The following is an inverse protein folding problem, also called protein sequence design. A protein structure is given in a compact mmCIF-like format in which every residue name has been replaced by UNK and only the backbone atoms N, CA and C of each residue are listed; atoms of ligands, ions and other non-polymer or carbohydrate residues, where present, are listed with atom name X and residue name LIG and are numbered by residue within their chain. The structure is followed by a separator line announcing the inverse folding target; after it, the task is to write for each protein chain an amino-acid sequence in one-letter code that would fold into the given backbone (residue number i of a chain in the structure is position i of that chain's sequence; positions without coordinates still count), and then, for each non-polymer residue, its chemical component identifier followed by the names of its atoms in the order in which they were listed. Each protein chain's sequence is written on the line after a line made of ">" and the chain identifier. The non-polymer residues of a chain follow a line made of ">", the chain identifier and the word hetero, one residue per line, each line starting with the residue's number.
data_IF_387068261172
#
_entry.id   IF_387068261172
#
_cell.length_a   1.000
_cell.length_b   1.000
_cell.length_c   1.000
_cell.angle_alpha   90.00
_cell.angle_beta   90.00
_cell.angle_gamma   90.00
#
_symmetry.space_group_name_H-M   'P 1'
#
loop_
_entity.id
_entity.type
_entity.pdbx_description
1 polymer ?
2 non-polymer ?
3 non-polymer ?
4 water ?
#
# COMPACT_ATOMS: atom_id res chain seq x y z
N UNK A 6 13.43 8.51 -13.26
CA UNK A 6 12.28 9.03 -12.45
C UNK A 6 12.46 10.54 -12.22
N UNK A 7 11.35 11.28 -12.17
CA UNK A 7 11.31 12.70 -11.73
C UNK A 7 11.77 12.77 -10.27
N UNK A 8 12.10 13.97 -9.79
CA UNK A 8 12.55 14.20 -8.40
C UNK A 8 11.47 13.71 -7.42
N UNK A 9 10.21 14.07 -7.67
CA UNK A 9 9.08 13.66 -6.80
C UNK A 9 8.93 12.13 -6.86
N UNK A 10 9.10 11.52 -8.03
CA UNK A 10 9.00 10.04 -8.18
C UNK A 10 10.20 9.35 -7.51
N UNK A 11 11.37 9.99 -7.45
CA UNK A 11 12.51 9.46 -6.64
C UNK A 11 12.08 9.40 -5.17
N UNK A 12 11.46 10.46 -4.65
CA UNK A 12 10.96 10.49 -3.25
C UNK A 12 9.95 9.35 -3.04
N UNK A 13 9.01 9.18 -3.97
CA UNK A 13 8.01 8.08 -3.92
C UNK A 13 8.73 6.73 -3.88
N UNK A 14 9.72 6.53 -4.74
CA UNK A 14 10.49 5.25 -4.77
C UNK A 14 11.18 5.02 -3.42
N UNK A 15 11.74 6.07 -2.80
CA UNK A 15 12.36 5.98 -1.46
C UNK A 15 11.35 5.53 -0.42
N UNK A 16 10.16 6.14 -0.43
CA UNK A 16 9.03 5.74 0.46
C UNK A 16 8.73 4.26 0.24
N UNK A 17 8.55 3.85 -1.02
CA UNK A 17 8.21 2.46 -1.38
C UNK A 17 9.26 1.51 -0.79
N UNK A 18 10.55 1.81 -1.00
CA UNK A 18 11.66 0.99 -0.44
C UNK A 18 11.51 0.91 1.09
N UNK A 19 11.22 2.02 1.76
CA UNK A 19 11.05 2.03 3.23
C UNK A 19 9.88 1.12 3.63
N UNK A 20 8.74 1.21 2.94
CA UNK A 20 7.52 0.42 3.29
C UNK A 20 7.83 -1.07 3.16
N UNK A 21 8.76 -1.44 2.27
CA UNK A 21 9.15 -2.85 1.99
C UNK A 21 10.33 -3.28 2.87
N UNK A 22 10.90 -2.38 3.69
CA UNK A 22 12.16 -2.61 4.44
C UNK A 22 11.89 -3.40 5.73
N UNK A 23 12.94 -4.01 6.29
CA UNK A 23 12.87 -4.83 7.53
C UNK A 23 12.33 -3.98 8.69
N UNK A 24 12.65 -2.68 8.71
CA UNK A 24 12.22 -1.72 9.76
C UNK A 24 10.72 -1.86 10.05
N UNK A 25 9.89 -2.04 9.01
CA UNK A 25 8.40 -1.99 9.11
C UNK A 25 7.77 -3.37 8.87
N UNK A 26 8.57 -4.43 8.74
CA UNK A 26 8.11 -5.77 8.30
C UNK A 26 7.05 -6.33 9.26
N UNK A 27 7.12 -6.00 10.55
CA UNK A 27 6.22 -6.55 11.59
C UNK A 27 4.76 -6.21 11.28
N UNK A 28 4.49 -5.07 10.63
CA UNK A 28 3.12 -4.61 10.29
C UNK A 28 2.92 -4.45 8.78
N UNK A 29 3.99 -4.43 7.97
CA UNK A 29 3.89 -4.21 6.51
C UNK A 29 3.56 -5.52 5.77
N UNK A 30 3.88 -6.67 6.35
CA UNK A 30 3.96 -7.95 5.58
C UNK A 30 2.62 -8.32 4.95
N UNK A 31 1.43 -8.06 5.54
CA UNK A 31 0.17 -8.40 4.88
C UNK A 31 -0.06 -7.64 3.56
N UNK A 32 0.70 -6.57 3.33
CA UNK A 32 0.56 -5.65 2.17
C UNK A 32 1.62 -5.94 1.10
N UNK A 33 2.47 -6.95 1.32
CA UNK A 33 3.62 -7.26 0.43
C UNK A 33 3.12 -7.81 -0.91
N UNK A 34 2.06 -8.62 -0.88
CA UNK A 34 1.57 -9.36 -2.07
C UNK A 34 0.07 -9.18 -2.21
N UNK A 35 -0.50 -9.39 -3.42
CA UNK A 35 -1.94 -9.34 -3.60
C UNK A 35 -2.64 -10.27 -2.60
N UNK A 36 -3.77 -9.82 -2.06
CA UNK A 36 -4.67 -10.66 -1.22
C UNK A 36 -5.05 -11.89 -2.05
N UNK A 37 -4.68 -13.08 -1.58
CA UNK A 37 -5.09 -14.36 -2.21
C UNK A 37 -6.41 -14.77 -1.54
N UNK A 38 -7.53 -14.27 -2.06
CA UNK A 38 -8.87 -14.39 -1.44
C UNK A 38 -9.21 -15.87 -1.25
N UNK A 39 -9.03 -16.68 -2.29
CA UNK A 39 -9.30 -18.14 -2.28
C UNK A 39 -8.50 -18.83 -1.17
N UNK A 40 -7.18 -18.59 -1.12
CA UNK A 40 -6.24 -19.19 -0.15
C UNK A 40 -6.65 -18.85 1.28
N UNK A 41 -7.15 -17.62 1.51
CA UNK A 41 -7.48 -17.10 2.87
C UNK A 41 -8.94 -17.41 3.23
N UNK A 42 -9.72 -17.97 2.30
CA UNK A 42 -11.14 -18.31 2.52
C UNK A 42 -12.05 -17.09 2.45
N UNK A 43 -11.59 -16.02 1.79
CA UNK A 43 -12.30 -14.72 1.72
C UNK A 43 -13.09 -14.66 0.41
N UNK A 44 -14.15 -15.48 0.29
CA UNK A 44 -14.87 -15.74 -0.98
C UNK A 44 -15.75 -14.56 -1.38
N UNK A 45 -15.84 -13.54 -0.52
CA UNK A 45 -16.59 -12.28 -0.79
C UNK A 45 -15.62 -11.14 -1.15
N UNK A 46 -14.30 -11.37 -1.08
CA UNK A 46 -13.29 -10.29 -1.18
C UNK A 46 -13.46 -9.50 -2.49
N UNK A 47 -13.54 -10.19 -3.63
CA UNK A 47 -13.56 -9.55 -4.97
C UNK A 47 -14.96 -9.02 -5.30
N UNK A 48 -15.96 -9.36 -4.49
CA UNK A 48 -17.32 -8.75 -4.58
C UNK A 48 -17.31 -7.38 -3.90
N UNK A 49 -16.47 -7.21 -2.87
CA UNK A 49 -16.43 -6.00 -2.00
C UNK A 49 -15.33 -5.04 -2.48
N UNK A 50 -14.17 -5.58 -2.86
CA UNK A 50 -12.98 -4.82 -3.34
C UNK A 50 -12.91 -4.93 -4.86
N UNK A 51 -13.21 -3.85 -5.57
CA UNK A 51 -13.30 -3.82 -7.06
C UNK A 51 -11.90 -3.56 -7.65
N UNK A 52 -11.01 -2.91 -6.90
CA UNK A 52 -9.65 -2.52 -7.37
C UNK A 52 -8.62 -2.92 -6.32
N UNK A 53 -8.20 -4.21 -6.30
CA UNK A 53 -7.17 -4.67 -5.37
C UNK A 53 -5.85 -3.93 -5.61
N UNK A 54 -5.09 -3.72 -4.54
CA UNK A 54 -3.76 -3.08 -4.63
C UNK A 54 -2.89 -3.58 -3.48
N UNK A 55 -1.58 -3.65 -3.74
CA UNK A 55 -0.58 -4.17 -2.78
C UNK A 55 0.79 -3.61 -3.18
N UNK A 56 1.78 -3.74 -2.31
CA UNK A 56 3.09 -3.08 -2.51
C UNK A 56 3.88 -3.73 -3.65
N UNK A 57 3.71 -5.03 -3.92
CA UNK A 57 4.40 -5.69 -5.06
C UNK A 57 3.88 -5.10 -6.37
N UNK A 58 2.58 -4.79 -6.44
CA UNK A 58 1.95 -4.18 -7.64
C UNK A 58 2.45 -2.74 -7.79
N UNK A 59 2.53 -1.98 -6.68
CA UNK A 59 3.06 -0.59 -6.70
C UNK A 59 4.52 -0.64 -7.19
N UNK A 60 5.30 -1.61 -6.71
CA UNK A 60 6.73 -1.77 -7.09
C UNK A 60 6.83 -2.06 -8.59
N UNK A 61 6.04 -3.01 -9.10
CA UNK A 61 6.05 -3.35 -10.55
C UNK A 61 5.71 -2.10 -11.37
N UNK A 62 4.71 -1.33 -10.93
CA UNK A 62 4.24 -0.12 -11.67
C UNK A 62 5.35 0.94 -11.66
N UNK A 63 6.03 1.12 -10.54
CA UNK A 63 7.15 2.09 -10.42
C UNK A 63 8.29 1.64 -11.36
N UNK A 64 8.64 0.35 -11.32
CA UNK A 64 9.75 -0.22 -12.14
C UNK A 64 9.43 -0.05 -13.64
N UNK A 65 8.15 -0.15 -14.02
CA UNK A 65 7.67 -0.07 -15.42
C UNK A 65 7.42 1.39 -15.83
N UNK A 66 7.67 2.36 -14.94
CA UNK A 66 7.45 3.81 -15.18
C UNK A 66 5.96 4.04 -15.52
N UNK A 67 5.08 3.27 -14.89
CA UNK A 67 3.61 3.41 -15.04
C UNK A 67 3.17 4.74 -14.41
N UNK A 68 3.66 5.06 -13.21
CA UNK A 68 3.30 6.30 -12.49
C UNK A 68 3.94 7.49 -13.20
N UNK A 69 3.12 8.46 -13.61
CA UNK A 69 3.60 9.67 -14.32
C UNK A 69 3.93 10.76 -13.30
N UNK A 70 3.38 10.69 -12.08
CA UNK A 70 3.62 11.70 -11.02
C UNK A 70 3.37 11.09 -9.64
N UNK A 71 3.74 11.83 -8.60
CA UNK A 71 3.66 11.41 -7.18
C UNK A 71 2.20 11.15 -6.80
N UNK A 72 1.27 11.98 -7.28
CA UNK A 72 -0.18 11.87 -7.00
C UNK A 72 -0.68 10.47 -7.42
N UNK A 73 -0.27 10.00 -8.59
CA UNK A 73 -0.73 8.70 -9.14
C UNK A 73 -0.21 7.56 -8.26
N UNK A 74 1.05 7.64 -7.84
CA UNK A 74 1.69 6.68 -6.90
C UNK A 74 0.91 6.67 -5.58
N UNK A 75 0.68 7.85 -5.00
CA UNK A 75 0.01 8.00 -3.69
C UNK A 75 -1.41 7.41 -3.76
N UNK A 76 -2.11 7.59 -4.88
CA UNK A 76 -3.49 7.09 -5.06
C UNK A 76 -3.50 5.57 -4.92
N UNK A 77 -2.49 4.87 -5.46
CA UNK A 77 -2.39 3.39 -5.36
C UNK A 77 -2.07 2.99 -3.92
N UNK A 78 -1.13 3.66 -3.25
CA UNK A 78 -0.79 3.31 -1.84
C UNK A 78 -2.04 3.50 -0.97
N UNK A 79 -2.77 4.61 -1.15
CA UNK A 79 -3.98 4.89 -0.34
C UNK A 79 -5.10 3.91 -0.71
N UNK A 80 -5.23 3.53 -1.98
CA UNK A 80 -6.23 2.52 -2.43
C UNK A 80 -6.00 1.22 -1.64
N UNK A 81 -4.74 0.81 -1.51
CA UNK A 81 -4.34 -0.40 -0.77
C UNK A 81 -4.86 -0.31 0.68
N UNK A 82 -4.65 0.83 1.35
CA UNK A 82 -5.10 1.02 2.76
C UNK A 82 -6.63 1.08 2.79
N UNK A 83 -7.25 1.81 1.86
CA UNK A 83 -8.72 1.98 1.79
C UNK A 83 -9.40 0.61 1.64
N UNK A 84 -8.85 -0.27 0.80
CA UNK A 84 -9.37 -1.65 0.59
C UNK A 84 -9.38 -2.38 1.94
N UNK A 85 -8.29 -2.25 2.70
CA UNK A 85 -8.15 -2.88 4.03
C UNK A 85 -9.25 -2.36 4.97
N UNK A 86 -9.46 -1.04 5.00
CA UNK A 86 -10.46 -0.39 5.89
C UNK A 86 -11.88 -0.70 5.43
N UNK A 87 -12.09 -0.94 4.13
CA UNK A 87 -13.44 -1.26 3.58
C UNK A 87 -13.80 -2.71 3.94
N UNK A 88 -12.88 -3.65 3.76
CA UNK A 88 -13.19 -5.10 3.83
C UNK A 88 -13.26 -5.58 5.28
N UNK A 89 -12.38 -5.07 6.14
CA UNK A 89 -12.14 -5.62 7.50
C UNK A 89 -12.85 -4.78 8.56
N UNK A 90 -13.46 -5.40 9.60
CA UNK A 90 -13.96 -4.64 10.74
C UNK A 90 -12.84 -3.80 11.34
N UNK A 91 -13.15 -2.60 11.87
CA UNK A 91 -12.12 -1.64 12.28
C UNK A 91 -11.28 -2.06 13.49
N UNK A 92 -11.71 -3.09 14.23
CA UNK A 92 -11.03 -3.60 15.45
C UNK A 92 -10.13 -4.81 15.14
N UNK A 93 -10.02 -5.20 13.86
CA UNK A 93 -9.23 -6.37 13.40
C UNK A 93 -7.73 -6.04 13.45
N UNK A 94 -6.89 -7.06 13.68
CA UNK A 94 -5.41 -6.91 13.78
C UNK A 94 -4.84 -6.30 12.49
N UNK A 95 -5.32 -6.73 11.32
CA UNK A 95 -4.77 -6.29 10.00
C UNK A 95 -5.02 -4.78 9.84
N UNK A 96 -6.12 -4.26 10.39
CA UNK A 96 -6.46 -2.81 10.30
C UNK A 96 -5.48 -2.02 11.19
N UNK A 97 -5.12 -2.53 12.37
CA UNK A 97 -4.11 -1.91 13.24
C UNK A 97 -2.78 -1.81 12.47
N UNK A 98 -2.43 -2.87 11.73
CA UNK A 98 -1.17 -2.93 10.95
C UNK A 98 -1.25 -1.91 9.80
N UNK A 99 -2.39 -1.83 9.11
CA UNK A 99 -2.65 -0.84 8.04
C UNK A 99 -2.44 0.58 8.58
N UNK A 100 -3.04 0.90 9.73
CA UNK A 100 -2.99 2.26 10.34
C UNK A 100 -1.53 2.65 10.56
N UNK A 101 -0.73 1.73 11.11
CA UNK A 101 0.70 1.96 11.43
C UNK A 101 1.49 2.18 10.14
N UNK A 102 1.29 1.34 9.12
CA UNK A 102 2.03 1.51 7.85
C UNK A 102 1.57 2.80 7.16
N UNK A 103 0.28 3.16 7.24
CA UNK A 103 -0.21 4.39 6.58
C UNK A 103 0.39 5.61 7.30
N UNK A 104 0.61 5.53 8.61
CA UNK A 104 1.27 6.63 9.37
C UNK A 104 2.69 6.81 8.82
N UNK A 105 3.44 5.73 8.62
CA UNK A 105 4.80 5.78 8.01
C UNK A 105 4.69 6.48 6.66
N UNK A 106 3.75 6.04 5.82
CA UNK A 106 3.56 6.56 4.45
C UNK A 106 3.23 8.05 4.48
N UNK A 107 2.18 8.44 5.21
CA UNK A 107 1.64 9.83 5.15
C UNK A 107 2.70 10.81 5.65
N UNK A 108 3.42 10.49 6.72
CA UNK A 108 4.40 11.44 7.31
C UNK A 108 5.58 11.63 6.34
N UNK A 109 6.02 10.58 5.65
CA UNK A 109 7.15 10.72 4.70
C UNK A 109 6.67 11.33 3.38
N UNK A 110 5.47 10.97 2.91
CA UNK A 110 4.88 11.56 1.68
C UNK A 110 4.78 13.08 1.83
N UNK A 111 4.46 13.55 3.04
CA UNK A 111 4.30 14.99 3.39
C UNK A 111 5.63 15.74 3.20
N UNK A 112 6.77 15.04 3.22
CA UNK A 112 8.14 15.62 3.07
C UNK A 112 8.54 15.66 1.59
N UNK A 113 7.57 15.57 0.68
CA UNK A 113 7.76 15.64 -0.80
C UNK A 113 8.55 16.91 -1.14
N UNK A 114 9.62 16.82 -1.95
CA UNK A 114 10.32 18.02 -2.41
C UNK A 114 9.42 18.84 -3.36
N UNK A 115 9.44 20.17 -3.21
CA UNK A 115 8.59 21.12 -3.98
C UNK A 115 9.21 21.36 -5.36
X LIG B 1 -3.13 -11.21 4.20
X LIG B 1 -5.19 -7.10 3.93
X LIG B 1 -3.78 -6.63 4.01
X LIG B 1 -8.13 -9.30 3.74
X LIG B 1 0.33 -15.86 9.08
X LIG B 1 -0.98 -15.49 8.68
X LIG B 1 -1.37 -15.97 7.40
X LIG B 1 -1.67 -14.81 6.53
X LIG B 1 -1.06 -14.60 5.39
X LIG B 1 -1.68 -13.46 4.86
X LIG B 1 -1.44 -12.73 3.69
X LIG B 1 -2.12 -11.64 3.37
X LIG B 1 -3.88 -10.08 3.79
X LIG B 1 -4.94 -9.62 4.54
X LIG B 1 -5.70 -8.41 4.10
X LIG B 1 -6.14 -6.27 3.62
X LIG B 1 -7.34 -7.04 3.57
X LIG B 1 -7.03 -8.32 3.84
X LIG B 1 -5.29 -10.29 5.72
X LIG B 1 -6.40 -9.79 6.35
X LIG B 1 -6.92 -10.44 7.51
X LIG B 1 -8.27 -11.04 7.16
X LIG B 1 -8.24 -12.56 6.95
X LIG B 1 -9.54 -13.05 7.59
X LIG B 1 -10.31 -11.86 7.97
X LIG B 1 -9.27 -10.91 8.29
X LIG B 1 -4.57 -11.37 6.15
X LIG B 1 -3.47 -11.86 5.41
X LIG B 1 -2.68 -13.00 5.72
X LIG B 1 -2.63 -13.89 6.81
X LIG B 1 -3.46 -13.84 8.06
X LIG B 1 -4.87 -14.35 7.80
X LIG B 1 -3.38 -12.52 8.81
X LIG B 1 -2.47 -11.52 8.50
X LIG B 1 -2.42 -10.34 9.23
X LIG B 1 -3.29 -10.14 10.28
X LIG B 1 -4.21 -11.11 10.60
X LIG B 1 -4.26 -12.29 9.88
X LIG C 1 -2.56 9.33 8.79
X LIG C 1 -2.48 7.95 8.51
X LIG C 1 -1.58 9.77 9.80
X LIG C 1 -1.66 9.05 11.02
X LIG D 1 -3.07 3.22 -14.77
X LIG D 1 -1.97 2.50 -14.24
X LIG D 1 -3.04 3.34 -16.25
X LIG D 1 -1.74 3.37 -16.79
#
# INVERSE_FOLDING_TARGET
>A
GSMGKLSEQLKHCNGILKELLSKKHAAYAWPFYKPVDASALGLHDYHDIIKHPMDLSTVKRKMENRDYRDAQEFAADVRLMFSNCYKYNPPDHDVVAMARKLQDVFEFRYAKMPD
>B hetero
1 LWB C15 C20 C21 C28 C01 O05 C06 C09 N10 C11 C12 N14 C16 C18 C19 N25 O26 C27 C32 O33 C34 C37 C39 C42 N45 C47 C50 C52 C53 N54 C55 C57 C61 C62 C64 C66 C68 C70
>C hetero
1 EDO C1 O1 C2 O2
>D hetero
1 EDO C1 O1 C2 O2
#
